data_IF_482855433144
#
_entry.id   IF_482855433144
#
_cell.length_a   1.000
_cell.length_b   1.000
_cell.length_c   1.000
_cell.angle_alpha   90.00
_cell.angle_beta   90.00
_cell.angle_gamma   90.00
#
_symmetry.space_group_name_H-M   'P 1'
#
loop_
_entity.id
_entity.type
_entity.pdbx_description
1 polymer ?
#
# COMPACT_ATOMS: atom_id res chain seq x y z
N UNK A 1 16.30 -41.16 24.13
CA UNK A 1 15.61 -40.82 23.21
C UNK A 1 13.92 -39.97 23.79
N UNK A 2 14.11 -38.44 23.11
CA UNK A 2 13.16 -37.49 23.21
C UNK A 2 13.23 -35.81 22.85
N UNK A 3 13.09 -35.74 21.67
CA UNK A 3 13.08 -35.25 20.60
C UNK A 3 12.26 -34.36 21.28
N UNK A 4 11.84 -33.06 22.11
CA UNK A 4 11.50 -32.13 22.27
C UNK A 4 10.51 -31.19 20.55
N UNK A 5 9.65 -30.98 20.27
CA UNK A 5 9.13 -30.69 19.14
C UNK A 5 9.25 -29.00 19.98
N UNK A 6 9.95 -28.17 19.47
CA UNK A 6 9.59 -26.66 19.29
C UNK A 6 8.69 -26.42 18.17
N UNK A 7 7.37 -25.73 18.61
CA UNK A 7 6.82 -25.06 17.37
C UNK A 7 7.08 -23.80 17.75
N UNK A 8 7.38 -23.69 15.98
CA UNK A 8 7.79 -22.38 15.29
C UNK A 8 6.17 -21.46 15.75
N UNK A 9 5.88 -20.72 16.47
CA UNK A 9 5.21 -18.92 16.77
C UNK A 9 5.08 -18.49 15.44
N UNK A 10 4.29 -18.56 14.63
CA UNK A 10 3.74 -17.51 13.97
C UNK A 10 4.42 -16.29 13.29
N UNK A 11 4.88 -16.68 11.64
CA UNK A 11 5.09 -15.36 10.73
C UNK A 11 3.71 -15.25 10.71
N UNK A 12 2.67 -14.26 11.03
CA UNK A 12 1.38 -13.60 10.64
C UNK A 12 2.06 -12.14 10.13
N UNK A 13 1.44 -11.81 8.83
CA UNK A 13 1.14 -10.78 8.33
C UNK A 13 2.05 -9.92 8.03
N UNK A 14 2.42 -10.34 6.94
CA UNK A 14 2.60 -9.02 5.53
C UNK A 14 1.43 -9.32 4.37
N UNK A 15 1.22 -8.51 4.92
CA UNK A 15 -0.89 -7.95 3.71
C UNK A 15 0.45 -7.71 2.21
N UNK A 16 0.37 -8.67 1.74
CA UNK A 16 0.43 -8.75 0.17
C UNK A 16 -0.05 -7.35 -0.42
N UNK A 17 0.38 -6.26 -0.60
CA UNK A 17 -0.42 -4.78 -1.39
C UNK A 17 -1.27 -4.99 -2.32
N UNK A 18 -1.21 -6.19 -3.06
CA UNK A 18 -2.45 -6.59 -3.87
C UNK A 18 -3.55 -7.53 -2.94
N UNK A 19 -3.25 -7.78 -1.91
CA UNK A 19 -4.00 -8.71 -1.49
C UNK A 19 -5.56 -7.52 -0.55
N UNK A 20 -4.65 -6.52 -0.18
CA UNK A 20 -5.77 -5.46 0.75
C UNK A 20 -6.78 -5.34 -0.08
N UNK A 21 -7.12 -5.20 -1.88
CA UNK A 21 -8.43 -4.76 -2.48
C UNK A 21 -9.15 -6.36 -3.08
N UNK A 22 -8.37 -7.35 -3.19
CA UNK A 22 -8.95 -8.50 -3.96
C UNK A 22 -10.13 -9.40 -2.94
N UNK A 23 -10.96 -8.25 -2.96
CA UNK A 23 -12.68 -8.76 -2.17
C UNK A 23 -13.93 -8.71 -3.75
N UNK A 24 -13.49 -9.47 -4.69
CA UNK A 24 -14.76 -9.71 -5.82
C UNK A 24 -14.59 -10.43 -6.33
N UNK A 25 -15.14 -11.65 -6.17
CA UNK A 25 -14.99 -12.86 -6.79
C UNK A 25 -15.55 -12.75 -8.69
N UNK A 26 -14.50 -13.88 -9.18
CA UNK A 26 -14.77 -14.35 -10.43
C UNK A 26 -16.13 -15.29 -10.40
N UNK A 27 -17.06 -14.71 -11.25
CA UNK A 27 -18.18 -16.05 -12.14
C UNK A 27 -18.74 -15.38 -13.49
N UNK A 28 -18.51 -16.32 -14.36
CA UNK A 28 -18.44 -16.22 -15.63
C UNK A 28 -20.06 -15.47 -15.98
N UNK A 29 -20.57 -16.09 -17.60
CA UNK A 29 -20.92 -14.90 -17.80
C UNK A 29 -22.28 -14.69 -18.38
N UNK A 30 -22.81 -13.17 -18.29
CA UNK A 30 -23.83 -12.43 -18.10
C UNK A 30 -23.97 -11.24 -19.35
N UNK A 31 -24.38 -11.75 -20.27
CA UNK A 31 -24.70 -10.83 -21.68
C UNK A 31 -25.62 -9.85 -21.38
N UNK A 32 -25.31 -8.62 -21.28
CA UNK A 32 -26.53 -7.39 -21.35
C UNK A 32 -25.20 -6.22 -22.07
N UNK A 33 -25.66 -5.03 -23.23
CA UNK A 33 -24.89 -4.32 -23.66
C UNK A 33 -25.47 -2.75 -22.13
N UNK A 34 -25.16 -2.71 -21.31
CA UNK A 34 -25.07 -1.50 -20.75
C UNK A 34 -23.49 -0.85 -20.94
N UNK A 35 -23.64 0.19 -21.17
CA UNK A 35 -22.52 1.86 -21.32
C UNK A 35 -21.49 1.17 -20.48
N UNK A 36 -20.42 0.52 -20.09
CA UNK A 36 -19.53 0.58 -18.88
C UNK A 36 -18.28 1.35 -19.76
N UNK A 37 -18.18 2.00 -18.38
CA UNK A 37 -16.59 2.37 -19.18
C UNK A 37 -15.23 1.62 -18.96
N UNK A 38 -15.04 0.99 -20.45
CA UNK A 38 -13.93 0.05 -20.47
C UNK A 38 -12.84 0.43 -19.93
N UNK A 39 -12.25 -0.39 -18.60
CA UNK A 39 -11.57 -0.17 -18.29
C UNK A 39 -10.53 -0.64 -18.70
N UNK A 40 -9.30 0.13 -19.00
CA UNK A 40 -8.44 -0.33 -19.97
C UNK A 40 -7.61 -1.38 -19.08
N UNK A 41 -7.56 -2.71 -19.77
CA UNK A 41 -6.99 -3.80 -19.11
C UNK A 41 -5.49 -4.16 -19.15
N UNK A 42 -4.72 -4.16 -18.91
CA UNK A 42 -3.18 -4.72 -19.47
C UNK A 42 -3.26 -6.08 -20.08
N UNK A 43 -2.42 -6.28 -21.29
CA UNK A 43 -1.97 -7.42 -21.95
C UNK A 43 -1.64 -8.38 -20.56
N UNK A 44 -2.22 -9.56 -20.73
CA UNK A 44 -1.97 -10.32 -19.91
C UNK A 44 -0.55 -10.74 -19.35
N UNK A 45 0.58 -11.20 -20.67
CA UNK A 45 2.00 -11.01 -20.40
C UNK A 45 2.45 -9.99 -19.23
N UNK A 46 2.25 -8.55 -19.99
CA UNK A 46 2.43 -7.40 -19.14
C UNK A 46 2.41 -7.59 -17.93
N UNK A 47 1.05 -7.74 -17.44
CA UNK A 47 0.09 -7.75 -16.01
C UNK A 47 1.19 -8.96 -15.20
N UNK A 48 1.17 -10.20 -15.97
CA UNK A 48 2.11 -10.95 -15.29
C UNK A 48 3.57 -10.91 -14.98
N UNK A 49 3.83 -10.15 -16.09
CA UNK A 49 5.72 -9.28 -15.73
C UNK A 49 5.69 -8.43 -14.62
N UNK A 50 5.01 -7.53 -14.55
CA UNK A 50 4.42 -6.27 -13.50
C UNK A 50 4.37 -7.08 -12.05
N UNK A 51 3.41 -8.38 -12.37
CA UNK A 51 3.29 -9.21 -11.39
C UNK A 51 4.48 -9.73 -10.66
N UNK A 52 5.02 -10.25 -11.00
CA UNK A 52 6.63 -10.69 -11.16
C UNK A 52 7.71 -9.86 -10.39
N UNK A 53 7.96 -8.63 -11.24
CA UNK A 53 8.23 -7.56 -10.25
C UNK A 53 7.87 -7.65 -8.81
N UNK A 54 6.95 -7.31 -8.76
CA UNK A 54 6.22 -6.85 -7.29
C UNK A 54 6.40 -7.66 -6.27
N UNK A 55 6.31 -8.54 -6.84
CA UNK A 55 6.46 -10.11 -5.75
C UNK A 55 8.17 -10.26 -5.54
N UNK A 56 8.75 -9.95 -6.38
CA UNK A 56 10.54 -9.83 -6.34
C UNK A 56 10.88 -8.22 -5.12
N UNK A 57 10.16 -7.87 -5.34
CA UNK A 57 10.35 -6.36 -5.04
C UNK A 57 9.85 -6.33 -3.16
N UNK A 58 8.74 -7.12 -2.68
CA UNK A 58 7.83 -7.22 -1.86
C UNK A 58 8.75 -8.66 -0.83
N UNK A 59 9.12 -9.35 -1.48
CA UNK A 59 10.48 -10.48 -0.79
C UNK A 59 11.99 -10.02 -0.89
N UNK A 60 12.27 -8.51 -1.42
CA UNK A 60 13.38 -8.15 -1.06
C UNK A 60 13.04 -6.98 0.29
N UNK A 61 11.47 -6.78 0.19
CA UNK A 61 11.56 -5.57 1.39
C UNK A 61 11.15 -5.88 2.80
N UNK A 62 11.24 -7.46 2.99
CA UNK A 62 10.97 -8.31 3.92
C UNK A 62 12.61 -9.03 4.02
N UNK A 63 13.22 -9.28 3.52
CA UNK A 63 14.65 -9.47 3.50
C UNK A 63 15.40 -7.66 3.79
N UNK A 64 14.62 -7.28 3.53
CA UNK A 64 15.62 -5.33 4.64
C UNK A 64 16.63 -4.89 3.11
N UNK A 65 16.23 -5.39 1.87
CA UNK A 65 17.10 -5.15 1.06
C UNK A 65 16.35 -4.01 0.53
N UNK A 66 16.03 -3.05 0.53
CA UNK A 66 15.24 -1.65 0.45
C UNK A 66 15.74 -1.22 -0.87
N UNK A 67 16.75 -1.10 -1.61
CA UNK A 67 17.69 -0.49 -2.51
C UNK A 67 16.97 -1.48 -3.79
N UNK A 68 17.21 -3.18 -3.56
CA UNK A 68 17.08 -3.65 -4.65
C UNK A 68 15.28 -3.88 -4.75
N UNK A 69 14.84 -3.49 -3.29
CA UNK A 69 12.99 -3.72 -3.86
C UNK A 69 12.43 -2.33 -4.18
N UNK A 70 13.22 -0.78 -4.26
CA UNK A 70 12.91 -0.03 -4.87
C UNK A 70 13.34 -0.69 -6.95
N UNK A 71 14.43 -0.84 -6.80
CA UNK A 71 14.71 -1.10 -8.53
C UNK A 71 13.29 -2.18 -8.86
N UNK A 72 13.00 -2.66 -8.17
CA UNK A 72 12.08 -3.69 -9.21
C UNK A 72 10.97 -3.32 -9.00
N UNK A 73 10.03 -2.51 -8.00
CA UNK A 73 8.65 -1.62 -7.84
C UNK A 73 9.03 -0.95 -9.35
N UNK A 74 10.03 0.02 -9.52
CA UNK A 74 10.46 0.68 -10.57
C UNK A 74 10.57 0.28 -11.74
N UNK A 75 11.02 -0.86 -11.63
CA UNK A 75 11.28 -1.59 -13.01
C UNK A 75 9.64 -2.48 -13.52
N UNK A 76 8.66 -2.44 -12.58
CA UNK A 76 7.59 -2.79 -12.51
C UNK A 76 6.47 -1.27 -13.36
N UNK A 77 7.00 -0.23 -12.65
CA UNK A 77 6.40 0.92 -12.69
C UNK A 77 6.49 2.11 -14.31
N UNK A 78 7.92 1.31 -14.58
CA UNK A 78 8.17 2.07 -15.99
C UNK A 78 7.37 0.89 -17.03
N UNK A 79 6.96 -0.44 -16.94
CA UNK A 79 6.22 -1.34 -17.74
C UNK A 79 5.24 -0.68 -18.16
N UNK A 80 4.25 0.23 -17.19
CA UNK A 80 2.83 0.69 -17.49
C UNK A 80 2.89 1.63 -18.89
N UNK A 81 1.89 1.34 -19.51
CA UNK A 81 1.33 1.95 -21.08
C UNK A 81 1.35 3.52 -20.05
N UNK A 82 1.32 4.41 -21.29
CA UNK A 82 0.95 5.65 -21.31
C UNK A 82 -0.19 6.51 -21.07
N UNK A 83 -1.09 6.68 -21.10
CA UNK A 83 -0.59 7.51 -19.29
C UNK A 83 -0.45 6.47 -18.76
N UNK A 84 0.46 6.33 -17.65
CA UNK A 84 0.69 5.57 -16.96
C UNK A 84 -0.98 5.82 -15.58
N UNK A 85 -1.55 7.06 -15.22
CA UNK A 85 -2.67 6.77 -14.10
C UNK A 85 -4.09 6.26 -14.84
N UNK A 86 -4.11 5.86 -15.79
CA UNK A 86 -4.96 4.78 -16.03
C UNK A 86 -4.95 3.73 -15.60
N UNK A 87 -3.69 3.42 -15.07
CA UNK A 87 -3.73 1.50 -14.72
C UNK A 87 -3.92 1.68 -13.33
N UNK A 88 -4.44 0.64 -12.25
CA UNK A 88 -4.59 0.44 -11.27
C UNK A 88 -3.02 -0.43 -10.59
N UNK A 89 -2.77 -0.92 -11.34
CA UNK A 89 -1.42 -1.25 -11.60
C UNK A 89 -0.20 -0.26 -11.05
N UNK A 90 -0.13 1.06 -11.05
CA UNK A 90 0.42 2.40 -10.74
C UNK A 90 -0.22 2.43 -9.17
N UNK A 91 -1.58 2.44 -8.71
CA UNK A 91 -2.23 2.73 -7.44
C UNK A 91 -0.98 1.54 -6.25
N UNK A 92 -0.64 0.18 -6.59
CA UNK A 92 -0.25 -0.80 -6.02
C UNK A 92 1.49 -0.51 -6.11
N UNK A 93 1.58 -0.42 -7.03
CA UNK A 93 2.84 -0.16 -7.22
C UNK A 93 3.65 1.44 -6.45
N UNK A 94 3.02 2.47 -6.69
CA UNK A 94 3.37 3.69 -5.82
C UNK A 94 3.46 3.76 -4.26
N UNK A 95 2.35 2.41 -4.24
CA UNK A 95 2.21 2.39 -2.91
C UNK A 95 3.23 1.27 -2.05
N UNK A 96 3.38 0.45 -2.96
CA UNK A 96 4.66 -0.31 -2.52
C UNK A 96 6.26 0.56 -2.13
N UNK A 97 6.36 1.48 -3.20
CA UNK A 97 7.47 2.12 -3.42
C UNK A 97 7.49 3.65 -2.14
N UNK A 98 6.11 3.54 -2.02
CA UNK A 98 6.53 4.79 -0.81
C UNK A 98 6.16 3.85 0.65
N UNK A 99 5.90 3.12 0.65
CA UNK A 99 6.14 2.29 1.77
C UNK A 99 7.35 1.81 2.10
N UNK A 100 8.10 1.33 1.27
CA UNK A 100 9.77 1.20 1.35
C UNK A 100 10.25 2.38 1.61
N UNK A 101 10.41 3.48 0.99
CA UNK A 101 10.84 5.13 1.37
C UNK A 101 10.77 5.04 2.96
N UNK A 102 9.45 5.00 3.27
CA UNK A 102 9.17 5.07 4.94
C UNK A 102 9.90 4.61 5.38
N UNK A 103 10.02 2.83 5.36
CA UNK A 103 11.02 2.33 6.16
C UNK A 103 12.41 2.31 6.07
N UNK A 104 12.99 2.74 4.89
CA UNK A 104 14.51 3.49 4.42
C UNK A 104 14.43 5.38 5.50
N UNK A 105 13.30 5.58 6.55
CA UNK A 105 13.20 7.04 6.76
C UNK A 105 13.62 7.77 5.90
N UNK A 106 12.83 7.45 4.42
CA UNK A 106 13.38 8.80 3.22
C UNK A 106 11.84 9.44 3.59
N UNK A 107 11.26 9.89 4.49
CA UNK A 107 9.71 10.11 4.59
C UNK A 107 9.60 11.14 3.59
N UNK A 108 10.81 12.13 2.72
CA UNK A 108 10.44 13.07 1.79
C UNK A 108 9.91 12.61 0.55
N UNK A 109 11.03 10.68 -0.06
CA UNK A 109 10.35 10.12 -0.89
C UNK A 109 9.33 9.95 -1.00
N UNK A 110 8.78 9.04 0.28
CA UNK A 110 7.66 8.78 0.17
C UNK A 110 6.57 8.88 -0.02
N UNK A 111 6.60 10.49 0.88
CA UNK A 111 5.69 11.43 0.82
C UNK A 111 5.19 12.07 -0.37
N UNK A 112 5.93 12.26 -1.54
CA UNK A 112 5.81 12.62 -3.05
C UNK A 112 5.16 10.98 -3.67
N UNK A 113 5.53 10.25 -3.69
CA UNK A 113 5.37 8.67 -3.97
C UNK A 113 3.99 8.73 -4.16
N UNK A 114 3.58 8.49 -2.80
CA UNK A 114 2.76 8.33 -1.87
C UNK A 114 1.26 9.46 -2.31
N UNK A 115 1.83 10.96 -2.35
CA UNK A 115 1.16 11.96 -2.94
C UNK A 115 0.80 11.45 -4.68
N UNK A 116 1.84 11.13 -5.21
CA UNK A 116 1.19 10.84 -6.66
C UNK A 116 0.43 9.88 -6.97
N UNK A 117 0.68 8.62 -6.19
CA UNK A 117 -0.66 7.42 -5.95
C UNK A 117 -1.88 7.93 -6.10
N UNK A 118 -2.74 9.57 -5.62
CA UNK A 118 -3.46 9.80 -5.45
C UNK A 118 -4.20 9.86 -6.51
N UNK A 119 -3.53 10.15 -8.02
CA UNK A 119 -3.66 10.73 -9.27
C UNK A 119 -4.18 8.93 -9.78
N UNK A 120 -3.37 7.97 -9.27
CA UNK A 120 -4.02 6.52 -10.08
C UNK A 120 -5.37 5.95 -9.71
N UNK A 121 -6.23 5.29 -10.12
CA UNK A 121 -7.25 4.41 -10.18
C UNK A 121 -7.69 3.80 -8.71
N UNK A 122 -8.52 4.14 -7.95
CA UNK A 122 -8.83 3.75 -6.70
C UNK A 122 -7.96 4.06 -5.25
N UNK A 123 -7.20 4.95 -5.73
CA UNK A 123 -6.22 5.23 -4.75
C UNK A 123 -6.83 6.18 -3.67
N UNK A 124 -7.34 7.21 -3.76
CA UNK A 124 -8.16 7.88 -3.06
C UNK A 124 -9.00 7.24 -1.61
N UNK A 125 -9.67 6.00 -2.17
CA UNK A 125 -10.56 5.42 -1.04
C UNK A 125 -9.43 4.37 -0.09
N UNK A 126 -8.30 4.15 -0.80
CA UNK A 126 -7.60 3.59 -0.04
C UNK A 126 -6.56 3.77 1.31
N UNK A 127 -6.95 3.25 2.47
CA UNK A 127 -6.97 3.39 3.70
C UNK A 127 -5.36 3.84 3.96
N UNK A 128 -4.94 2.60 3.30
CA UNK A 128 -3.35 2.38 3.45
C UNK A 128 -2.14 3.15 3.35
N UNK A 129 -3.23 4.02 1.87
CA UNK A 129 -2.23 4.78 1.22
C UNK A 129 -2.30 6.62 2.15
N UNK A 130 -3.51 6.10 2.53
CA UNK A 130 -3.77 7.47 3.52
C UNK A 130 -2.67 7.25 5.27
N UNK A 131 -2.25 5.95 5.81
CA UNK A 131 -1.98 5.78 6.80
C UNK A 131 -0.51 6.10 6.29
N UNK A 132 -0.05 5.69 5.36
CA UNK A 132 1.30 5.81 5.20
C UNK A 132 2.26 6.96 4.66
N UNK A 133 0.84 7.81 4.15
CA UNK A 133 1.39 9.44 3.43
C UNK A 133 1.22 10.09 4.74
N UNK A 134 0.54 10.10 5.57
CA UNK A 134 -0.03 10.71 6.93
C UNK A 134 1.15 10.62 7.71
N UNK A 135 1.97 9.64 7.96
CA UNK A 135 3.37 8.87 8.74
C UNK A 135 4.28 9.82 8.11
N UNK A 136 4.63 10.12 6.70
CA UNK A 136 5.77 10.35 6.13
C UNK A 136 5.70 11.93 6.36
N UNK A 137 4.39 12.62 6.28
CA UNK A 137 3.87 13.84 6.64
C UNK A 137 4.42 13.83 8.18
N UNK A 138 3.87 13.77 9.37
CA UNK A 138 4.11 13.48 10.61
C UNK A 138 5.51 13.50 11.01
N UNK A 139 6.31 12.52 10.13
CA UNK A 139 8.31 12.74 10.56
C UNK A 139 8.72 13.61 10.23
N UNK A 140 8.10 14.45 9.04
CA UNK A 140 8.66 15.74 8.45
C UNK A 140 7.97 16.93 9.18
N UNK A 141 6.97 16.15 9.90
CA UNK A 141 6.55 18.04 10.85
C UNK A 141 5.58 18.75 10.05
N UNK A 142 4.47 18.06 8.77
CA UNK A 142 3.70 19.01 8.44
C UNK A 142 2.38 17.97 9.41
N UNK A 143 2.36 18.32 10.79
CA UNK A 143 1.41 17.83 11.57
C UNK A 143 0.08 18.10 10.87
N UNK A 144 -0.38 19.40 10.18
CA UNK A 144 -1.66 19.50 10.10
C UNK A 144 -2.12 18.80 8.23
N UNK A 145 -1.12 18.51 7.69
CA UNK A 145 -1.69 17.52 6.57
C UNK A 145 -1.50 15.79 7.25
N UNK A 146 -0.20 15.58 8.38
CA UNK A 146 -0.77 14.23 8.76
C UNK A 146 -1.80 13.84 9.23
N UNK A 147 -2.49 14.79 9.77
CA UNK A 147 -3.68 14.84 10.72
C UNK A 147 -5.30 14.31 9.61
N UNK A 148 -4.98 14.84 8.90
CA UNK A 148 -6.03 14.95 7.57
C UNK A 148 -5.31 13.35 6.87
N UNK A 149 -4.33 12.83 6.92
CA UNK A 149 -4.47 11.74 6.49
C UNK A 149 -4.58 10.47 7.17
N UNK A 150 -3.93 10.91 8.45
CA UNK A 150 -4.45 9.53 9.38
C UNK A 150 -5.64 9.53 9.97
N UNK A 151 -6.48 10.73 9.65
CA UNK A 151 -8.07 10.49 9.85
C UNK A 151 -8.79 9.87 9.17
N UNK A 152 -7.97 10.02 7.49
CA UNK A 152 -8.72 9.10 6.44
C UNK A 152 -8.13 7.48 6.38
N UNK A 153 -6.97 7.62 7.08
CA UNK A 153 -6.52 5.72 7.23
C UNK A 153 -7.46 5.40 8.21
N UNK A 154 -7.77 6.15 9.13
CA UNK A 154 -8.92 5.54 10.77
C UNK A 154 -10.05 5.49 10.21
N UNK A 155 -10.71 6.09 9.68
CA UNK A 155 -11.85 6.37 9.14
C UNK A 155 -12.26 5.02 8.30
N UNK A 156 -11.12 4.74 7.33
CA UNK A 156 -11.56 3.59 5.87
C UNK A 156 -11.02 2.55 6.73
N UNK A 157 -9.99 2.25 7.64
CA UNK A 157 -9.13 1.46 8.10
C UNK A 157 -9.63 0.83 9.57
N UNK A 158 -9.89 1.79 10.48
CA UNK A 158 -10.38 1.25 12.15
C UNK A 158 -8.75 1.70 12.48
N UNK A 159 -9.04 1.63 13.63
CA UNK A 159 -7.54 0.76 14.76
C UNK A 159 -6.95 -0.20 14.32
N UNK A 160 -7.42 -1.34 13.81
CA UNK A 160 -6.47 -2.33 13.27
C UNK A 160 -5.87 -2.62 12.28
N UNK A 161 -5.94 -1.01 11.38
CA UNK A 161 -4.87 -1.01 10.41
C UNK A 161 -3.26 0.04 11.39
N UNK A 162 -3.57 -0.06 12.33
CA UNK A 162 -2.42 0.71 12.68
C UNK A 162 -1.63 -0.54 13.96
N UNK A 163 -2.16 -1.15 14.08
CA UNK A 163 -1.76 -2.66 15.03
C UNK A 163 -0.38 -2.55 14.88
N UNK A 164 0.12 -2.67 14.12
CA UNK A 164 1.56 -2.72 13.57
C UNK A 164 2.57 -1.39 13.61
N UNK A 165 2.45 -0.39 13.52
CA UNK A 165 2.29 0.97 13.50
C UNK A 165 3.25 1.40 15.12
N UNK A 166 4.26 2.27 14.99
CA UNK A 166 4.05 3.11 16.19
C UNK A 166 3.00 3.62 16.58
N UNK A 167 2.86 3.44 17.88
CA UNK A 167 1.52 3.69 18.51
C UNK A 167 1.74 5.76 18.77
N UNK A 168 2.54 6.49 18.39
CA UNK A 168 2.79 7.69 18.21
C UNK A 168 1.84 8.50 17.66
N UNK A 169 1.71 7.78 16.18
CA UNK A 169 0.89 8.10 15.54
C UNK A 169 -0.99 8.60 15.47
N UNK A 170 -1.39 7.04 16.41
CA UNK A 170 -2.55 7.20 16.93
C UNK A 170 -2.53 8.29 18.03
N UNK A 171 -1.58 8.05 18.70
CA UNK A 171 -1.55 9.28 20.07
C UNK A 171 -1.48 10.60 19.58
N UNK A 172 -0.53 11.13 18.41
CA UNK A 172 -0.68 12.16 17.75
C UNK A 172 -2.11 12.32 16.93
N UNK A 173 -2.76 11.68 16.49
CA UNK A 173 -4.34 11.77 16.04
C UNK A 173 -5.01 12.12 17.37
N UNK A 174 -4.95 11.08 18.14
CA UNK A 174 -6.06 11.56 19.20
C UNK A 174 -6.15 13.15 20.16
N UNK A 175 -4.87 13.67 19.39
CA UNK A 175 -4.66 15.10 20.07
C UNK A 175 -5.53 15.84 19.13
N UNK A 176 -5.60 15.40 17.88
CA UNK A 176 -6.36 15.97 17.04
C UNK A 176 -7.96 16.00 16.62
N UNK A 177 -8.49 15.09 17.22
CA UNK A 177 -9.91 14.19 17.29
C UNK A 177 -10.37 13.47 18.26
N UNK A 178 -11.30 13.47 18.68
CA UNK A 178 -12.30 12.63 19.81
C UNK A 178 -12.54 11.23 19.16
N UNK A 179 -12.24 10.00 20.25
CA UNK A 179 -12.82 8.90 19.68
C UNK A 179 -11.66 7.68 18.58
N UNK A 180 -10.31 8.70 19.15
CA UNK A 180 -9.41 7.95 18.08
C UNK A 180 -9.38 6.69 19.90
N UNK A 181 -9.10 5.45 19.23
CA UNK A 181 -8.81 4.48 20.22
C UNK A 181 -6.88 4.50 20.32
N UNK A 182 -6.44 4.58 21.24
CA UNK A 182 -4.82 4.82 21.21
C UNK A 182 -4.67 3.34 21.74
N UNK A 183 -3.06 2.85 21.47
CA UNK A 183 -2.45 1.94 21.90
C UNK A 183 -1.84 1.73 23.50
#
# INVERSE_FOLDING_TARGET
>A
MNAVRMTDPGSKTAHNHRDCIATTGHTGPISTPEQGLDMAELDNALYERIGALSDAGDALTEDGDYEGALAKFWAGFDLLPEPKTNWEAGTWLMAAIGDVNFHQEDYAAGRDNLAQSMHFPNAIGNPFLHLRLGQCQFELGDLDRAADELMRAYMGGGPELFEDEDGKYLRFLATRAEGIETP
#
